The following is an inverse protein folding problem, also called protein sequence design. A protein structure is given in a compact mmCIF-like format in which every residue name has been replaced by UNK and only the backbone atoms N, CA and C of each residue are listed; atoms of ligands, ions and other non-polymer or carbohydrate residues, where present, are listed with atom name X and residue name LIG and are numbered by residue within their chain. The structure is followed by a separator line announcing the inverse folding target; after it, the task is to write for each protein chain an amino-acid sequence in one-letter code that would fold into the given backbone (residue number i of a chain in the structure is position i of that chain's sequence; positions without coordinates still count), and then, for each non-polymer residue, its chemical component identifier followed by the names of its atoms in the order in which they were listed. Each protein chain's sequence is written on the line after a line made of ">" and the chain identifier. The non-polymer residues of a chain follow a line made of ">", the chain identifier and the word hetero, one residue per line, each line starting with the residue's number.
data_IF_080236044980
#
_entry.id   IF_080236044980
#
_cell.length_a   1.000
_cell.length_b   1.000
_cell.length_c   1.000
_cell.angle_alpha   90.00
_cell.angle_beta   90.00
_cell.angle_gamma   90.00
#
_symmetry.space_group_name_H-M   'P 1'
#
loop_
_entity.id
_entity.type
_entity.pdbx_description
1 polymer ?
#
# COMPACT_ATOMS: atom_id res chain seq x y z
N UNK A 1 24.57 23.01 10.91
CA UNK A 1 25.03 22.21 10.50
C UNK A 1 23.38 21.10 9.94
N UNK A 2 22.99 20.62 8.61
CA UNK A 2 23.51 21.17 7.59
C UNK A 2 22.27 21.19 6.31
N UNK A 3 21.57 22.46 5.84
CA UNK A 3 22.05 22.57 4.29
C UNK A 3 21.84 21.65 3.45
N UNK A 4 20.52 22.01 3.00
CA UNK A 4 20.27 22.32 1.37
C UNK A 4 21.28 22.00 0.12
N UNK A 5 21.15 20.90 -0.15
CA UNK A 5 21.21 20.36 -1.22
C UNK A 5 19.84 20.21 -2.15
N UNK A 6 19.82 20.14 -3.89
CA UNK A 6 18.94 20.72 -4.76
C UNK A 6 18.09 21.84 -4.51
N UNK A 7 19.24 22.97 -4.98
CA UNK A 7 18.85 24.00 -6.40
C UNK A 7 20.22 24.53 -7.12
N UNK A 8 20.40 23.34 -8.25
CA UNK A 8 21.29 23.81 -9.01
C UNK A 8 21.25 22.75 -10.74
N UNK A 9 20.15 22.61 -11.54
CA UNK A 9 20.09 22.55 -13.23
C UNK A 9 19.10 23.70 -13.46
N UNK A 10 19.50 25.08 -13.97
CA UNK A 10 19.16 26.30 -14.82
C UNK A 10 20.69 26.39 -15.51
N UNK A 11 20.33 25.44 -16.70
CA UNK A 11 20.80 25.95 -17.98
C UNK A 11 20.50 27.32 -18.76
N UNK A 12 21.00 28.18 -18.93
CA UNK A 12 20.95 29.34 -19.39
C UNK A 12 22.29 29.51 -19.85
N UNK A 13 22.66 29.57 -21.51
CA UNK A 13 23.68 30.23 -22.35
C UNK A 13 23.44 30.01 -23.57
N UNK A 14 23.42 30.63 -24.13
CA UNK A 14 23.23 31.95 -25.05
C UNK A 14 23.48 32.03 -26.85
N UNK A 15 22.63 32.85 -27.13
CA UNK A 15 22.54 32.85 -28.52
C UNK A 15 24.25 34.20 -28.62
N UNK A 16 24.37 34.64 -29.98
CA UNK A 16 23.38 34.55 -31.32
C UNK A 16 24.82 35.08 -32.64
N UNK A 17 24.11 34.17 -33.88
CA UNK A 17 24.51 35.24 -35.08
C UNK A 17 25.81 34.71 -35.92
N UNK A 18 25.25 33.56 -37.06
CA UNK A 18 25.90 34.67 -38.64
C UNK A 18 25.02 34.11 -40.00
N UNK A 19 24.77 34.59 -40.21
CA UNK A 19 23.50 35.17 -42.05
C UNK A 19 24.71 35.76 -43.00
N UNK A 20 25.11 35.35 -43.93
CA UNK A 20 23.98 34.59 -45.19
C UNK A 20 24.81 33.82 -46.25
N UNK A 21 24.40 32.76 -47.11
CA UNK A 21 24.44 33.11 -48.33
C UNK A 21 23.77 31.82 -49.09
N UNK A 22 23.12 32.36 -49.92
CA UNK A 22 22.44 30.95 -50.85
C UNK A 22 23.33 30.65 -52.01
N UNK A 23 23.24 29.09 -51.98
CA UNK A 23 23.06 28.56 -53.69
C UNK A 23 22.49 26.95 -53.39
N UNK A 24 21.36 26.66 -53.89
CA UNK A 24 20.59 25.90 -54.29
C UNK A 24 21.09 24.90 -55.85
N UNK A 25 21.34 23.76 -55.82
CA UNK A 25 21.20 22.56 -56.64
C UNK A 25 19.73 22.18 -56.21
N UNK A 26 18.45 21.89 -56.94
CA UNK A 26 17.50 21.53 -57.18
C UNK A 26 17.75 19.88 -57.94
N UNK A 27 18.20 18.97 -57.36
CA UNK A 27 18.37 17.29 -57.72
C UNK A 27 17.05 16.94 -57.74
N UNK A 28 16.75 17.15 -58.71
CA UNK A 28 15.52 15.34 -58.54
C UNK A 28 15.67 14.46 -58.58
N UNK A 29 14.96 13.93 -57.55
CA UNK A 29 15.47 12.34 -57.45
C UNK A 29 13.86 11.75 -57.17
N UNK A 30 13.76 10.87 -57.87
CA UNK A 30 12.11 9.94 -58.28
C UNK A 30 12.63 8.85 -57.64
N UNK A 31 11.54 8.42 -56.63
CA UNK A 31 11.54 7.65 -55.54
C UNK A 31 12.03 6.39 -55.43
N UNK A 32 12.86 6.03 -54.26
CA UNK A 32 13.11 4.81 -53.96
C UNK A 32 11.87 4.93 -52.72
N UNK A 33 10.85 3.88 -53.38
CA UNK A 33 9.94 3.38 -52.36
C UNK A 33 10.67 2.52 -51.53
N UNK A 34 11.44 2.71 -50.41
CA UNK A 34 11.79 2.02 -49.48
C UNK A 34 10.41 1.44 -48.33
N UNK A 35 10.51 0.54 -48.81
CA UNK A 35 9.43 -0.03 -48.05
C UNK A 35 9.67 -0.32 -46.62
N UNK A 36 9.44 0.82 -46.17
CA UNK A 36 9.90 1.07 -44.06
C UNK A 36 9.05 -0.56 -43.82
N UNK A 37 9.42 -1.35 -43.61
CA UNK A 37 8.98 -2.48 -42.63
C UNK A 37 8.72 -1.90 -41.66
N UNK A 38 7.37 -1.59 -41.50
CA UNK A 38 6.84 -1.13 -39.66
C UNK A 38 6.72 -2.25 -39.00
N UNK A 39 8.32 -2.67 -37.92
CA UNK A 39 8.02 -3.77 -37.24
C UNK A 39 7.27 -3.05 -36.14
N UNK A 40 5.93 -3.70 -36.29
CA UNK A 40 5.44 -3.14 -35.04
C UNK A 40 5.66 -4.27 -33.69
N UNK A 41 6.66 -3.17 -33.19
CA UNK A 41 6.64 -4.09 -31.87
C UNK A 41 5.49 -3.95 -30.87
N UNK A 42 4.86 -5.05 -30.81
CA UNK A 42 3.62 -5.16 -29.54
C UNK A 42 3.90 -4.93 -28.18
N UNK A 43 3.70 -3.36 -28.02
CA UNK A 43 4.40 -3.00 -26.67
C UNK A 43 3.58 -4.35 -25.63
N UNK A 44 4.49 -5.08 -24.69
CA UNK A 44 3.94 -5.96 -23.52
C UNK A 44 3.92 -4.91 -22.80
N UNK A 45 2.66 -4.48 -22.55
CA UNK A 45 1.96 -3.36 -21.07
C UNK A 45 2.21 -4.47 -20.14
N UNK A 46 3.16 -4.39 -19.38
CA UNK A 46 3.04 -4.87 -18.10
C UNK A 46 1.79 -4.70 -17.30
N UNK A 47 1.09 -5.89 -17.13
CA UNK A 47 -0.02 -5.72 -16.13
C UNK A 47 0.66 -5.86 -14.85
N UNK A 48 0.66 -4.59 -14.17
CA UNK A 48 0.91 -4.38 -12.81
C UNK A 48 -0.19 -4.96 -12.28
N UNK A 49 -0.17 -5.94 -11.11
CA UNK A 49 -0.97 -6.39 -10.22
C UNK A 49 -1.94 -5.88 -9.82
N UNK A 50 -3.13 -5.62 -9.90
CA UNK A 50 -4.06 -4.94 -9.29
C UNK A 50 -4.19 -5.43 -7.90
N UNK A 51 -3.55 -4.97 -7.04
CA UNK A 51 -3.78 -5.08 -5.95
C UNK A 51 -5.00 -5.11 -5.31
N UNK A 52 -5.40 -6.45 -4.85
CA UNK A 52 -6.48 -7.11 -4.90
C UNK A 52 -6.53 -6.62 -3.01
N UNK A 53 -8.09 -5.95 -3.24
CA UNK A 53 -8.47 -5.51 -1.86
C UNK A 53 -8.99 -6.61 -0.91
N UNK A 54 -8.09 -6.51 0.31
CA UNK A 54 -8.58 -7.79 1.38
C UNK A 54 -10.20 -8.01 1.55
N UNK A 55 -10.62 -8.70 0.83
CA UNK A 55 -11.70 -9.09 0.48
C UNK A 55 -12.11 -10.21 2.24
N UNK A 56 -12.78 -9.88 3.60
CA UNK A 56 -12.93 -10.69 4.32
C UNK A 56 -14.31 -11.34 4.91
N UNK A 57 -14.62 -12.22 5.04
CA UNK A 57 -15.68 -13.24 5.80
C UNK A 57 -15.97 -13.35 7.15
N UNK A 58 -16.59 -12.47 7.09
CA UNK A 58 -16.97 -12.62 8.92
C UNK A 58 -18.29 -13.77 9.69
N UNK A 59 -18.47 -14.66 10.22
CA UNK A 59 -18.94 -15.32 11.02
C UNK A 59 -20.83 -14.53 11.03
N UNK A 60 -20.75 -13.32 10.96
CA UNK A 60 -22.22 -12.59 11.06
C UNK A 60 -22.09 -11.42 10.12
N UNK A 61 -23.04 -10.85 10.24
CA UNK A 61 -23.12 -9.70 9.32
C UNK A 61 -22.19 -8.60 10.14
N UNK A 62 -21.30 -8.22 9.07
CA UNK A 62 -20.82 -7.07 9.50
C UNK A 62 -20.39 -5.65 8.37
N UNK A 63 -20.09 -4.92 9.10
CA UNK A 63 -20.27 -3.49 8.77
C UNK A 63 -19.16 -2.24 9.11
N UNK A 64 -18.78 -1.67 8.46
CA UNK A 64 -17.35 -0.99 8.71
C UNK A 64 -17.94 0.36 9.68
N UNK A 65 -17.55 0.55 10.53
CA UNK A 65 -17.72 1.21 11.16
C UNK A 65 -16.82 2.65 11.31
N UNK A 66 -15.87 2.61 11.11
CA UNK A 66 -14.72 3.72 10.29
C UNK A 66 -13.22 2.82 9.29
N UNK A 67 -13.15 3.54 9.10
CA UNK A 67 -11.93 3.44 7.72
C UNK A 67 -10.78 4.34 7.73
N UNK A 68 -9.63 3.76 7.76
CA UNK A 68 -8.34 4.94 7.63
C UNK A 68 -7.47 4.37 6.25
N UNK A 69 -6.93 4.84 5.17
CA UNK A 69 -6.32 4.90 4.12
C UNK A 69 -5.32 6.12 4.12
N UNK A 70 -3.93 5.55 4.17
CA UNK A 70 -2.73 6.49 3.74
C UNK A 70 -1.87 5.87 2.63
N UNK A 71 -1.31 6.34 1.80
CA UNK A 71 -0.63 5.78 0.65
C UNK A 71 0.55 6.70 0.09
N UNK A 72 1.57 6.89 0.18
CA UNK A 72 2.41 6.00 1.27
C UNK A 72 2.56 6.48 2.75
N UNK A 73 2.60 5.47 3.72
CA UNK A 73 3.01 6.07 4.72
C UNK A 73 3.98 4.63 5.55
N UNK A 74 4.43 5.21 6.91
CA UNK A 74 5.33 4.39 7.54
C UNK A 74 4.42 3.63 9.17
N UNK A 75 4.11 2.50 9.39
CA UNK A 75 3.53 1.64 10.17
C UNK A 75 4.75 0.98 10.71
N UNK A 76 4.60 0.90 12.34
CA UNK A 76 4.61 -0.08 13.16
C UNK A 76 3.88 -1.32 13.50
N UNK A 77 4.28 -2.65 12.98
CA UNK A 77 3.25 -3.26 13.16
C UNK A 77 4.37 -4.69 14.20
N UNK A 78 3.12 -4.87 15.65
CA UNK A 78 3.65 -4.78 16.84
C UNK A 78 4.05 -6.69 16.28
N UNK A 79 5.32 -6.98 17.34
CA UNK A 79 6.19 -8.20 16.46
C UNK A 79 6.51 -9.29 17.74
N UNK A 80 6.17 -8.82 19.32
CA UNK A 80 5.95 -9.32 20.31
C UNK A 80 4.78 -8.48 21.46
N UNK A 81 5.16 -9.09 22.52
CA UNK A 81 4.31 -9.09 23.35
C UNK A 81 4.78 -7.37 24.53
N UNK A 82 4.07 -6.78 24.79
CA UNK A 82 5.15 -5.75 25.99
C UNK A 82 5.80 -6.16 26.97
N UNK A 83 6.56 -5.92 26.64
CA UNK A 83 8.40 -6.15 27.67
C UNK A 83 8.45 -5.96 28.45
N UNK A 84 7.45 -4.34 29.30
CA UNK A 84 7.54 -3.68 30.42
C UNK A 84 7.93 -1.98 29.86
N UNK A 85 9.21 -1.89 28.82
CA UNK A 85 9.97 -0.81 28.34
C UNK A 85 8.83 -0.62 27.16
N UNK A 86 8.05 -1.25 26.15
CA UNK A 86 7.55 -1.05 25.09
C UNK A 86 7.20 -2.24 24.42
N UNK A 87 6.54 -1.46 23.90
CA UNK A 87 5.91 -2.71 22.49
C UNK A 87 6.56 -2.97 21.39
N UNK A 88 7.39 -4.37 21.14
CA UNK A 88 8.47 -4.64 20.44
C UNK A 88 7.32 -4.54 19.36
N UNK A 89 7.97 -3.59 18.15
CA UNK A 89 7.49 -2.95 16.65
C UNK A 89 8.61 -3.50 15.69
N UNK A 90 8.07 -3.70 13.92
CA UNK A 90 9.02 -3.80 12.84
C UNK A 90 7.95 -2.54 12.16
N UNK A 91 8.64 -1.58 11.64
CA UNK A 91 8.34 -0.73 10.78
C UNK A 91 8.00 -0.96 9.52
N UNK A 92 6.76 -0.94 8.56
CA UNK A 92 6.83 -1.15 7.18
C UNK A 92 6.21 -0.17 6.43
N UNK A 93 6.22 0.22 5.60
CA UNK A 93 6.45 1.09 4.29
C UNK A 93 5.45 0.40 3.34
N UNK A 94 4.23 1.68 2.65
CA UNK A 94 3.22 1.16 1.86
C UNK A 94 1.95 1.95 2.02
N UNK A 95 1.00 1.43 1.17
CA UNK A 95 0.07 1.81 1.18
C UNK A 95 -1.16 0.78 2.86
N UNK A 96 -1.26 1.65 3.88
CA UNK A 96 -1.70 1.56 5.02
C UNK A 96 -3.74 1.31 4.63
N UNK A 97 -4.27 0.46 5.21
CA UNK A 97 -5.57 0.20 4.79
C UNK A 97 -5.67 -0.27 6.57
N UNK A 98 -6.90 0.35 7.01
CA UNK A 98 -7.52 -0.16 8.65
C UNK A 98 -8.51 0.67 9.12
N UNK A 99 -9.68 -0.59 9.25
CA UNK A 99 -11.13 -0.62 9.32
C UNK A 99 -11.32 -1.51 10.45
N UNK A 100 -12.11 -0.49 11.01
CA UNK A 100 -12.94 -0.91 12.13
C UNK A 100 -14.46 -2.05 11.66
N UNK A 101 -14.87 -3.25 12.60
CA UNK A 101 -15.89 -3.76 11.93
C UNK A 101 -16.79 -3.87 13.35
N UNK A 102 -18.43 -3.27 13.19
CA UNK A 102 -19.15 -4.13 14.11
C UNK A 102 -19.96 -5.30 13.06
N UNK A 103 -19.71 -6.22 13.81
CA UNK A 103 -19.90 -7.87 13.44
C UNK A 103 -21.24 -8.13 14.62
N UNK A 104 -22.31 -8.36 13.60
CA UNK A 104 -23.41 -9.04 14.79
C UNK A 104 -23.76 -10.71 14.77
N UNK A 105 -23.67 -10.71 16.56
CA UNK A 105 -24.33 -11.93 16.50
C UNK A 105 -25.19 -12.55 15.43
N UNK A 106 -25.06 -13.95 14.98
CA UNK A 106 -26.02 -14.17 13.99
C UNK A 106 -27.13 -15.13 14.73
N UNK A 107 -26.80 -15.83 16.20
CA UNK A 107 -27.29 -16.01 17.13
C UNK A 107 -27.87 -15.84 18.21
N UNK A 108 -27.96 -14.86 18.62
CA UNK A 108 -27.89 -13.97 20.08
C UNK A 108 -28.32 -14.79 21.42
N UNK A 109 -29.46 -15.82 20.83
CA UNK A 109 -30.48 -16.41 21.81
C UNK A 109 -30.04 -17.81 22.03
N UNK A 110 -29.23 -18.21 21.04
CA UNK A 110 -28.21 -19.65 21.65
C UNK A 110 -27.29 -19.56 21.99
N UNK A 111 -26.08 -18.78 21.73
CA UNK A 111 -24.58 -18.47 22.24
C UNK A 111 -23.95 -17.25 21.60
N UNK A 112 -23.68 -16.59 22.61
CA UNK A 112 -23.15 -15.06 22.19
C UNK A 112 -21.70 -15.64 21.63
N UNK A 113 -21.48 -15.07 20.24
CA UNK A 113 -20.51 -14.44 19.46
C UNK A 113 -19.14 -14.25 20.26
N UNK A 114 -18.31 -15.37 20.47
CA UNK A 114 -16.99 -15.12 20.99
C UNK A 114 -15.87 -14.34 20.73
N UNK A 115 -14.88 -13.93 21.01
CA UNK A 115 -13.72 -13.35 20.04
C UNK A 115 -12.90 -14.69 19.52
N UNK A 116 -13.18 -15.52 20.29
CA UNK A 116 -12.33 -16.95 19.35
C UNK A 116 -12.80 -17.64 17.95
N UNK A 117 -14.23 -17.55 18.08
CA UNK A 117 -15.25 -17.82 16.86
C UNK A 117 -15.47 -16.49 15.93
N UNK A 118 -14.57 -15.46 16.25
CA UNK A 118 -14.31 -14.28 15.34
C UNK A 118 -13.15 -14.62 14.42
N UNK A 119 -11.71 -14.75 15.47
CA UNK A 119 -10.60 -14.74 14.87
C UNK A 119 -10.30 -15.86 14.75
N UNK A 120 -10.88 -16.49 14.71
CA UNK A 120 -10.24 -18.20 14.15
C UNK A 120 -10.26 -18.00 12.66
N UNK A 121 -11.72 -17.68 12.21
CA UNK A 121 -12.15 -18.29 10.39
C UNK A 121 -10.92 -17.20 10.03
N UNK A 122 -10.90 -15.87 10.35
CA UNK A 122 -10.29 -14.47 9.68
C UNK A 122 -8.77 -14.89 9.88
N UNK A 123 -7.79 -15.89 10.80
CA UNK A 123 -6.67 -16.17 10.62
C UNK A 123 -6.82 -16.40 9.33
N UNK A 124 -7.79 -18.04 9.42
CA UNK A 124 -7.35 -19.12 8.36
C UNK A 124 -7.85 -18.11 6.97
N UNK A 125 -8.11 -17.73 7.00
CA UNK A 125 -8.07 -16.51 5.73
C UNK A 125 -6.86 -15.99 5.07
N UNK A 126 -6.58 -15.10 6.15
CA UNK A 126 -5.09 -14.74 5.87
C UNK A 126 -4.12 -15.54 5.50
N UNK A 127 -4.12 -17.02 6.40
CA UNK A 127 -2.92 -17.94 6.07
C UNK A 127 -3.29 -18.86 4.74
N UNK A 128 -4.36 -18.39 4.03
CA UNK A 128 -5.02 -19.09 2.83
C UNK A 128 -4.54 -17.76 1.74
N UNK A 129 -4.39 -17.04 2.05
CA UNK A 129 -3.66 -15.91 1.26
C UNK A 129 -2.48 -15.72 0.87
N UNK A 130 -1.85 -16.51 1.91
CA UNK A 130 -0.03 -16.94 1.97
C UNK A 130 0.27 -15.56 2.77
N UNK A 131 -0.77 -14.73 3.87
CA UNK A 131 0.46 -13.86 4.85
C UNK A 131 0.90 -14.97 6.12
N UNK A 132 1.86 -14.55 6.39
CA UNK A 132 2.82 -14.76 7.62
C UNK A 132 2.66 -14.40 8.96
N UNK A 133 2.08 -14.98 10.15
CA UNK A 133 1.70 -14.65 11.07
C UNK A 133 3.43 -14.10 11.55
N UNK A 134 3.30 -12.72 11.88
CA UNK A 134 4.99 -12.36 12.89
C UNK A 134 4.30 -12.25 14.43
N UNK A 135 3.20 -12.48 14.68
CA UNK A 135 3.03 -12.80 16.08
C UNK A 135 1.71 -13.01 16.49
N UNK A 136 1.53 -13.76 17.87
CA UNK A 136 -0.01 -13.72 18.77
C UNK A 136 0.20 -14.61 19.68
N UNK A 137 -0.56 -13.40 20.62
CA UNK A 137 -0.71 -13.99 22.13
C UNK A 137 -2.28 -13.81 22.40
N UNK A 138 -2.34 -13.71 23.55
CA UNK A 138 -4.15 -13.71 24.46
C UNK A 138 -3.82 -12.71 25.45
N UNK A 139 -4.46 -12.02 25.80
CA UNK A 139 -4.97 -10.73 26.71
C UNK A 139 -3.76 -10.59 27.55
N UNK A 140 -3.40 -11.07 29.18
CA UNK A 140 -2.17 -10.70 29.39
C UNK A 140 -0.68 -11.28 29.55
N UNK A 141 -1.05 -12.20 28.16
CA UNK A 141 0.18 -13.02 27.54
C UNK A 141 0.55 -12.10 26.41
N UNK A 142 -0.16 -10.50 26.02
CA UNK A 142 0.28 -9.63 24.88
C UNK A 142 1.16 -8.31 26.19
N UNK A 143 0.73 -8.55 27.25
CA UNK A 143 1.11 -6.86 28.14
C UNK A 143 -0.49 -6.60 28.33
N UNK A 144 -1.52 -7.04 28.18
CA UNK A 144 -3.04 -6.75 28.79
C UNK A 144 -3.08 -4.93 28.49
N UNK A 145 -3.15 -4.19 28.56
CA UNK A 145 -3.76 -2.73 28.49
C UNK A 145 -2.50 -2.02 27.68
N UNK A 146 -1.85 -2.18 27.97
CA UNK A 146 -0.37 -1.93 27.61
C UNK A 146 -0.04 -2.05 25.35
N UNK A 147 0.07 -3.49 25.77
CA UNK A 147 -0.18 -3.83 24.55
C UNK A 147 -0.97 -2.50 23.79
N UNK A 148 -2.58 -2.63 24.03
CA UNK A 148 -3.69 -1.83 22.98
C UNK A 148 -3.17 -0.42 22.97
N UNK A 149 -3.09 -0.11 23.95
CA UNK A 149 -2.76 1.73 24.00
C UNK A 149 -1.07 2.28 23.41
N UNK A 150 -0.48 0.96 23.42
CA UNK A 150 1.08 1.59 22.33
C UNK A 150 0.94 0.72 20.88
N UNK A 151 -0.24 0.16 20.63
CA UNK A 151 -0.60 0.46 19.18
C UNK A 151 -1.09 1.27 18.33
N UNK A 152 -0.95 1.56 17.75
CA UNK A 152 -1.22 2.77 16.50
C UNK A 152 -2.84 1.75 15.83
N UNK A 153 -3.87 1.72 16.82
CA UNK A 153 -5.10 1.50 16.20
C UNK A 153 -6.19 2.41 16.02
N UNK A 154 -7.33 2.08 15.42
CA UNK A 154 -8.22 3.11 15.60
C UNK A 154 -8.68 3.61 16.69
N UNK A 155 -8.61 5.31 17.11
CA UNK A 155 -9.00 5.73 18.30
C UNK A 155 -10.76 5.58 18.64
N UNK A 156 -10.88 5.36 19.77
CA UNK A 156 -11.91 6.01 20.61
C UNK A 156 -12.48 7.02 19.85
N UNK A 157 -14.11 6.96 19.25
CA UNK A 157 -15.13 6.35 19.59
C UNK A 157 -15.09 5.42 18.42
N UNK A 158 -14.34 5.03 17.31
CA UNK A 158 -14.34 4.88 16.32
C UNK A 158 -14.24 3.37 16.41
N UNK A 159 -14.10 2.18 17.03
CA UNK A 159 -13.90 1.13 17.52
C UNK A 159 -14.87 0.59 18.62
N UNK A 160 -15.81 1.55 18.82
CA UNK A 160 -17.24 1.14 19.55
C UNK A 160 -18.21 0.22 18.83
#
# INVERSE_FOLDING_TARGET
>A
MAWKLWDSITIARSEPRKRPEQLQPKTHRRPHRRLLRAALLPGLAALAPAAQALTLAFPGAATATASRFESPTSYRVAIGAWDGSGLPTRLFEGALEQTAWRIIDPEPRRQSLTTLAILQPLRAQLLQLGYAVLFECEAAACGGFDFRYASDLQPEPDMH
#
